data_IF_611551999906
#
_entry.id   IF_611551999906
#
_cell.length_a   1.000
_cell.length_b   1.000
_cell.length_c   1.000
_cell.angle_alpha   90.00
_cell.angle_beta   90.00
_cell.angle_gamma   90.00
#
_symmetry.space_group_name_H-M   'P 1'
#
loop_
_entity.id
_entity.type
_entity.pdbx_description
1 polymer ?
#
# COMPACT_ATOMS: atom_id res chain seq x y z
N UNK A 1 -17.30 -9.86 10.69
CA UNK A 1 -16.64 -9.78 9.72
C UNK A 1 -16.94 -10.67 8.71
N UNK A 2 -16.87 -9.88 7.45
CA UNK A 2 -17.67 -10.83 6.29
C UNK A 2 -16.35 -10.55 5.49
N UNK A 3 -16.04 -11.49 4.46
CA UNK A 3 -14.59 -11.41 4.27
C UNK A 3 -13.20 -11.55 4.62
N UNK A 4 -12.83 -12.47 4.47
CA UNK A 4 -11.52 -13.11 4.89
C UNK A 4 -10.73 -12.43 3.85
N UNK A 5 -9.53 -12.11 4.42
CA UNK A 5 -8.50 -11.71 2.85
C UNK A 5 -8.48 -13.16 2.33
N UNK A 6 -8.22 -14.55 2.64
CA UNK A 6 -8.41 -15.29 1.95
C UNK A 6 -9.82 -16.44 1.27
N UNK A 7 -10.96 -15.51 1.33
CA UNK A 7 -12.18 -15.87 0.51
C UNK A 7 -12.18 -15.32 -0.58
N UNK A 8 -11.95 -16.71 -1.70
CA UNK A 8 -12.38 -16.48 -3.05
C UNK A 8 -14.04 -16.29 -2.93
N UNK A 9 -14.56 -15.42 -3.40
CA UNK A 9 -15.92 -15.56 -4.29
C UNK A 9 -16.43 -16.81 -4.41
N UNK A 10 -17.73 -17.08 -4.21
CA UNK A 10 -18.29 -18.30 -4.62
C UNK A 10 -17.54 -18.26 -6.36
N UNK A 11 -17.99 -16.81 -6.87
CA UNK A 11 -17.36 -17.43 -8.23
C UNK A 11 -16.05 -17.35 -8.90
N UNK A 12 -15.34 -17.63 -7.34
CA UNK A 12 -13.55 -17.90 -7.73
C UNK A 12 -13.10 -16.41 -7.74
N UNK A 13 -13.90 -15.49 -7.55
CA UNK A 13 -13.04 -14.51 -8.12
C UNK A 13 -12.63 -13.37 -6.65
N UNK A 14 -11.53 -13.10 -6.28
CA UNK A 14 -11.44 -12.46 -5.06
C UNK A 14 -12.00 -10.76 -4.99
N UNK A 15 -11.90 -10.68 -3.70
CA UNK A 15 -12.96 -9.08 -3.06
C UNK A 15 -11.99 -8.17 -4.08
N UNK A 16 -12.67 -7.33 -5.28
CA UNK A 16 -12.15 -6.17 -5.58
C UNK A 16 -11.45 -4.87 -4.40
N UNK A 17 -9.88 -4.89 -4.52
CA UNK A 17 -9.35 -3.87 -3.09
C UNK A 17 -8.22 -3.31 -4.00
N UNK A 18 -8.59 -1.67 -3.51
CA UNK A 18 -7.33 -1.20 -3.62
C UNK A 18 -6.17 -0.59 -2.54
N UNK A 19 -5.27 -1.66 -2.91
CA UNK A 19 -4.19 -2.06 -1.73
C UNK A 19 -2.93 -0.78 -2.44
N UNK A 20 -2.63 -0.57 -1.09
CA UNK A 20 -1.25 0.93 -1.40
C UNK A 20 -0.69 0.35 -2.14
N UNK A 21 0.39 -0.94 -1.52
CA UNK A 21 1.74 -0.99 -2.11
C UNK A 21 1.75 -1.40 -3.66
N UNK A 22 0.52 -1.90 -3.88
CA UNK A 22 -0.08 -2.77 -5.76
C UNK A 22 -0.15 -1.43 -6.31
N UNK A 23 -0.80 -0.44 -6.02
CA UNK A 23 -0.96 0.95 -6.41
C UNK A 23 0.48 1.76 -6.95
N UNK A 24 1.04 1.92 -5.86
CA UNK A 24 2.75 2.13 -5.58
C UNK A 24 3.51 1.82 -6.99
N UNK A 25 3.22 0.91 -6.93
CA UNK A 25 4.34 -0.12 -7.98
C UNK A 25 3.56 0.00 -9.40
N UNK A 26 1.95 0.16 -9.71
CA UNK A 26 1.66 0.73 -11.09
C UNK A 26 1.83 2.00 -11.55
N UNK A 27 2.69 2.50 -10.42
CA UNK A 27 2.42 4.18 -10.51
C UNK A 27 4.31 4.55 -10.91
N UNK A 28 5.19 3.14 -10.42
CA UNK A 28 6.03 3.29 -10.69
C UNK A 28 6.25 2.75 -12.12
N UNK A 29 5.77 1.68 -12.43
CA UNK A 29 5.35 1.13 -13.69
C UNK A 29 4.99 1.45 -15.15
N UNK A 30 4.70 2.59 -14.82
CA UNK A 30 3.81 3.53 -15.72
C UNK A 30 4.93 4.66 -16.20
N UNK A 31 5.68 4.80 -14.87
CA UNK A 31 6.77 6.34 -14.90
C UNK A 31 8.05 5.55 -16.00
N UNK A 32 7.87 4.39 -15.74
CA UNK A 32 9.66 3.65 -16.39
C UNK A 32 8.72 3.29 -17.49
N UNK A 33 7.65 3.06 -18.03
CA UNK A 33 7.33 2.85 -19.73
C UNK A 33 7.11 4.50 -20.35
N UNK A 34 6.58 5.24 -19.88
CA UNK A 34 6.76 6.63 -20.23
C UNK A 34 8.33 7.09 -20.50
N UNK A 35 8.97 7.26 -19.38
CA UNK A 35 10.62 7.15 -19.89
C UNK A 35 11.30 6.33 -21.14
N UNK A 36 11.00 4.97 -21.17
CA UNK A 36 11.32 4.08 -22.20
C UNK A 36 10.57 4.58 -23.29
N UNK A 37 9.53 4.72 -23.30
CA UNK A 37 8.75 5.28 -24.73
C UNK A 37 9.50 6.51 -24.99
N UNK A 38 9.77 7.25 -24.57
CA UNK A 38 10.73 8.64 -24.91
C UNK A 38 11.64 8.24 -25.32
N UNK A 39 12.97 7.28 -24.70
CA UNK A 39 14.17 7.27 -24.81
C UNK A 39 14.14 5.94 -26.70
N UNK A 40 12.98 5.80 -27.09
CA UNK A 40 12.83 4.91 -28.32
C UNK A 40 11.90 6.41 -28.82
N UNK A 41 11.59 6.77 -28.86
CA UNK A 41 11.11 7.86 -30.01
C UNK A 41 9.32 7.45 -30.06
N UNK A 42 8.85 6.50 -28.83
CA UNK A 42 7.54 6.02 -29.32
C UNK A 42 6.38 6.93 -28.28
N UNK A 43 6.47 8.23 -28.43
CA UNK A 43 5.55 9.19 -27.70
C UNK A 43 4.13 9.12 -27.65
N UNK A 44 4.05 8.38 -28.38
CA UNK A 44 2.48 8.09 -28.91
C UNK A 44 1.28 7.27 -27.50
N UNK A 45 2.05 6.81 -26.88
CA UNK A 45 1.49 5.84 -25.28
C UNK A 45 1.39 7.29 -24.44
N UNK A 46 0.04 7.52 -23.83
CA UNK A 46 -0.25 8.22 -22.34
C UNK A 46 0.01 7.31 -21.09
N UNK A 47 1.17 7.05 -20.88
CA UNK A 47 1.94 6.33 -19.97
C UNK A 47 2.14 7.55 -18.93
N UNK A 48 2.26 8.80 -19.19
CA UNK A 48 2.22 9.32 -18.42
C UNK A 48 0.82 10.00 -17.23
N UNK A 49 0.34 9.90 -18.24
CA UNK A 49 -1.18 10.43 -17.64
C UNK A 49 -1.71 9.09 -16.85
N UNK A 50 -1.68 7.73 -17.09
CA UNK A 50 -1.85 6.76 -16.64
C UNK A 50 -1.15 6.96 -15.04
N UNK A 51 -0.06 7.40 -14.90
CA UNK A 51 0.90 7.49 -13.88
C UNK A 51 0.42 8.53 -12.76
N UNK A 52 -0.34 9.87 -13.65
CA UNK A 52 -0.83 10.87 -12.96
C UNK A 52 -1.87 10.34 -11.91
N UNK A 53 -2.95 9.82 -13.02
CA UNK A 53 -4.28 9.11 -12.56
C UNK A 53 -4.39 8.30 -11.65
N UNK A 54 -3.38 7.52 -11.25
CA UNK A 54 -2.81 6.57 -10.51
C UNK A 54 -2.57 7.35 -9.16
N UNK A 55 -1.14 7.81 -9.03
CA UNK A 55 -1.07 9.08 -7.89
C UNK A 55 -1.74 9.69 -7.64
N UNK A 56 -2.93 10.36 -8.42
CA UNK A 56 -4.14 11.09 -7.85
C UNK A 56 -5.20 10.01 -6.92
N UNK A 57 -5.48 9.35 -7.73
CA UNK A 57 -6.64 8.19 -7.07
C UNK A 57 -5.75 7.54 -5.25
N UNK A 58 -4.19 7.61 -4.95
CA UNK A 58 -3.57 6.61 -3.92
C UNK A 58 -3.87 8.12 -3.09
N UNK A 59 -3.63 9.22 -3.35
CA UNK A 59 -3.67 10.57 -2.59
C UNK A 59 -4.69 11.02 -2.20
N UNK A 60 -6.06 10.73 -2.93
CA UNK A 60 -7.10 11.18 -2.66
C UNK A 60 -8.31 10.34 -2.00
N UNK A 61 -7.82 8.69 -2.09
CA UNK A 61 -8.76 7.51 -1.80
C UNK A 61 -7.31 7.15 -0.17
N UNK A 62 -6.27 7.12 -0.54
CA UNK A 62 -5.68 6.24 0.48
C UNK A 62 -4.88 7.42 1.92
N UNK A 63 -4.53 8.14 1.43
CA UNK A 63 -4.22 9.53 2.40
C UNK A 63 -4.93 9.69 3.49
N UNK A 64 -4.44 9.31 4.88
CA UNK A 64 -5.17 9.56 5.92
C UNK A 64 -4.48 10.47 7.14
N UNK A 65 -4.80 11.93 6.75
CA UNK A 65 -4.53 13.11 7.36
C UNK A 65 -4.59 12.48 9.08
N UNK A 66 -5.06 11.53 9.67
CA UNK A 66 -5.34 11.47 11.19
C UNK A 66 -4.56 10.64 11.12
N UNK A 67 -3.63 9.84 10.51
CA UNK A 67 -2.62 8.77 11.12
C UNK A 67 -1.55 9.64 10.75
N UNK A 68 -1.49 10.48 9.39
CA UNK A 68 -0.46 10.74 8.83
C UNK A 68 0.36 9.72 8.04
N UNK A 69 -0.50 8.99 7.82
CA UNK A 69 0.17 7.76 6.71
C UNK A 69 -1.25 7.41 5.90
N UNK A 70 -0.68 6.50 4.77
CA UNK A 70 -1.39 5.90 3.85
C UNK A 70 -2.26 4.57 4.51
N UNK A 71 -3.35 4.65 4.15
CA UNK A 71 -4.32 3.14 4.29
C UNK A 71 -3.76 1.85 3.40
N UNK A 72 -3.44 0.86 4.42
CA UNK A 72 -3.55 -0.27 3.63
C UNK A 72 -3.95 -0.81 2.46
N UNK A 73 -5.41 -0.78 2.72
CA UNK A 73 -6.23 -0.54 1.46
C UNK A 73 -7.38 -0.45 1.85
N UNK A 74 -8.81 -0.22 0.58
CA UNK A 74 -9.59 0.16 0.76
C UNK A 74 -10.46 -0.94 -0.24
N UNK A 75 -11.42 -1.99 0.05
CA UNK A 75 -12.31 -2.37 -0.60
C UNK A 75 -14.19 -2.29 -0.60
N UNK A 76 -15.13 -3.07 -1.13
CA UNK A 76 -16.30 -2.64 -1.07
C UNK A 76 -16.71 -2.62 0.51
N UNK A 77 -16.43 -2.92 1.52
CA UNK A 77 -17.02 -3.31 2.98
C UNK A 77 -15.84 -2.99 3.95
N UNK A 78 -14.73 -2.34 3.80
CA UNK A 78 -13.87 -1.76 4.78
C UNK A 78 -12.66 -0.84 4.24
N UNK A 79 -12.12 0.09 5.57
CA UNK A 79 -10.93 0.26 5.22
C UNK A 79 -9.73 -0.41 6.03
N UNK A 80 -8.81 -0.62 5.72
CA UNK A 80 -7.22 -1.09 6.67
C UNK A 80 -6.79 0.53 6.64
N UNK A 81 -6.59 1.05 8.23
CA UNK A 81 -5.66 1.90 8.85
C UNK A 81 -4.38 1.01 9.07
N UNK A 82 -4.37 0.03 9.11
CA UNK A 82 -2.91 -0.55 9.51
C UNK A 82 -2.00 -0.33 7.98
N UNK A 83 -0.60 0.47 9.62
CA UNK A 83 0.58 0.27 8.88
C UNK A 83 1.35 -0.90 7.95
N UNK A 84 1.23 -0.69 6.68
CA UNK A 84 1.88 -1.20 5.44
C UNK A 84 2.98 -0.49 5.34
N UNK A 85 3.80 -1.10 5.99
CA UNK A 85 5.61 -0.38 5.51
C UNK A 85 5.93 -0.43 4.14
N UNK A 86 5.80 -1.48 3.31
CA UNK A 86 6.09 -1.64 2.26
C UNK A 86 5.58 -0.33 1.35
N UNK A 87 4.45 -0.61 1.65
CA UNK A 87 3.42 1.07 0.27
C UNK A 87 4.15 2.32 0.92
N UNK A 88 3.83 2.30 2.47
CA UNK A 88 4.67 3.77 2.53
C UNK A 88 6.13 4.26 2.21
N UNK A 89 6.84 3.07 2.29
CA UNK A 89 7.88 3.06 1.57
C UNK A 89 7.93 3.08 -0.09
N UNK A 90 6.88 2.63 -0.85
CA UNK A 90 7.09 3.17 -2.23
C UNK A 90 6.50 4.14 -2.07
N UNK A 91 5.77 4.86 -1.65
CA UNK A 91 4.88 5.86 -1.64
C UNK A 91 6.25 7.20 -1.60
N UNK A 92 6.87 6.69 -1.15
CA UNK A 92 8.22 7.96 -0.65
C UNK A 92 8.92 7.74 -1.93
N UNK A 93 9.59 6.54 -1.84
CA UNK A 93 10.93 6.16 -3.08
C UNK A 93 10.11 6.60 -4.43
N UNK A 94 8.90 6.75 -5.01
CA UNK A 94 8.33 7.07 -5.99
C UNK A 94 7.99 8.36 -6.21
N UNK A 95 7.89 9.11 -5.09
CA UNK A 95 7.48 10.35 -4.88
C UNK A 95 6.15 10.25 -5.38
N UNK A 96 4.99 8.80 -4.99
CA UNK A 96 3.44 9.40 -4.65
C UNK A 96 3.42 10.30 -3.67
N UNK A 97 3.89 10.05 -2.35
CA UNK A 97 4.11 11.07 -1.50
C UNK A 97 4.53 12.35 -1.40
N UNK A 98 4.10 13.39 -1.36
CA UNK A 98 5.38 14.78 -1.18
C UNK A 98 5.97 14.66 0.16
N UNK A 99 6.46 16.15 0.12
CA UNK A 99 7.75 16.28 1.31
C UNK A 99 6.99 16.11 2.38
N UNK A 100 5.55 16.71 2.78
CA UNK A 100 5.25 16.79 4.18
C UNK A 100 4.64 15.61 4.29
N UNK A 101 4.05 14.75 3.48
CA UNK A 101 3.40 13.43 3.37
C UNK A 101 4.38 12.43 4.37
N UNK A 102 5.69 12.54 3.28
CA UNK A 102 6.84 11.70 3.50
C UNK A 102 7.51 12.17 5.05
N UNK A 103 7.55 13.21 5.26
CA UNK A 103 7.51 13.64 6.44
C UNK A 103 7.06 13.14 7.65
N UNK A 104 5.66 13.27 7.60
CA UNK A 104 4.44 12.43 8.02
C UNK A 104 4.66 11.30 8.44
N UNK A 105 4.94 10.94 7.13
CA UNK A 105 5.12 8.81 7.40
C UNK A 105 6.16 8.55 8.31
N UNK A 106 7.84 9.04 8.00
CA UNK A 106 8.14 9.02 9.27
C UNK A 106 8.48 9.58 10.74
N UNK A 107 7.62 10.49 10.78
CA UNK A 107 7.24 10.61 12.21
C UNK A 107 6.18 9.92 12.46
N UNK A 108 5.13 9.62 11.98
CA UNK A 108 4.13 8.38 12.31
C UNK A 108 4.08 6.91 12.47
N UNK A 109 5.14 6.19 11.78
CA UNK A 109 5.09 5.42 11.55
C UNK A 109 6.16 4.39 13.14
N UNK A 110 5.48 3.59 13.30
CA UNK A 110 6.05 2.35 14.38
C UNK A 110 7.63 1.95 14.16
N UNK A 111 8.25 2.76 15.21
CA UNK A 111 9.48 1.81 14.86
C UNK A 111 9.96 0.63 16.44
N UNK A 112 10.38 -0.50 15.80
CA UNK A 112 10.73 -1.03 17.14
C UNK A 112 12.11 -0.97 17.77
N UNK A 113 12.87 -1.68 18.65
CA UNK A 113 13.92 -1.54 18.49
C UNK A 113 14.53 -2.80 17.36
N UNK A 114 13.53 -3.94 17.15
CA UNK A 114 14.31 -4.69 15.92
C UNK A 114 14.09 -4.30 14.50
N UNK A 115 13.48 -2.85 14.59
CA UNK A 115 13.22 -1.92 13.03
C UNK A 115 11.74 -2.18 12.89
N UNK A 116 11.47 -1.41 11.75
CA UNK A 116 10.31 -1.31 11.24
C UNK A 116 9.72 -2.29 11.20
N UNK A 117 7.75 -2.86 11.75
CA UNK A 117 7.57 -3.86 11.40
C UNK A 117 7.13 -3.86 9.99
N UNK A 118 6.79 -5.02 9.26
CA UNK A 118 6.02 -5.23 8.11
C UNK A 118 4.67 -4.49 8.22
N UNK A 119 3.67 -4.18 9.70
CA UNK A 119 2.76 -4.12 9.78
C UNK A 119 2.20 -3.69 11.00
N UNK A 120 1.26 -3.08 11.38
CA UNK A 120 0.87 -2.32 12.70
C UNK A 120 -0.11 -2.10 13.06
N UNK A 121 -0.93 -2.21 14.17
CA UNK A 121 -0.92 -3.29 14.49
C UNK A 121 -0.79 -5.00 14.37
N UNK A 122 0.04 -5.76 14.74
CA UNK A 122 -0.38 -7.11 14.43
C UNK A 122 -1.30 -7.95 14.17
N UNK A 123 -1.56 -8.72 13.15
CA UNK A 123 -2.71 -9.51 12.74
C UNK A 123 -2.32 -10.46 13.77
N UNK A 124 -4.28 -10.13 13.95
CA UNK A 124 -4.56 -11.39 15.09
C UNK A 124 -4.81 -12.63 15.24
N UNK A 125 -4.11 -13.19 13.60
CA UNK A 125 -4.26 -14.80 12.98
C UNK A 125 -2.53 -14.85 12.93
N UNK A 126 -1.94 -13.77 13.35
CA UNK A 126 -0.71 -14.20 13.17
C UNK A 126 -0.02 -14.17 15.10
N UNK A 127 -0.93 -13.70 16.04
CA UNK A 127 -0.70 -14.08 17.38
C UNK A 127 -0.42 -15.35 17.74
N UNK A 128 0.46 -15.78 16.85
CA UNK A 128 0.32 -17.15 17.64
C UNK A 128 0.10 -17.36 19.73
N UNK A 129 -0.37 -17.96 19.90
CA UNK A 129 -0.89 -17.75 21.41
C UNK A 129 0.35 -18.59 22.19
N UNK A 130 1.11 -18.20 22.38
CA UNK A 130 2.27 -18.29 23.54
C UNK A 130 1.77 -19.32 24.67
N UNK A 131 0.81 -19.59 24.89
CA UNK A 131 0.23 -21.02 25.93
C UNK A 131 0.61 -22.03 25.20
N UNK A 132 0.70 -22.73 23.67
CA UNK A 132 0.32 -23.77 23.57
C UNK A 132 1.66 -24.83 22.96
N UNK A 133 2.76 -24.10 23.50
CA UNK A 133 3.84 -24.80 23.64
C UNK A 133 4.16 -26.10 24.88
N UNK A 134 3.60 -27.35 24.59
CA UNK A 134 3.77 -28.38 25.34
C UNK A 134 4.99 -28.16 25.76
N UNK A 135 5.69 -27.69 27.47
CA UNK A 135 7.12 -27.79 27.88
C UNK A 135 7.28 -29.25 27.86
N UNK A 136 8.10 -29.89 27.28
CA UNK A 136 8.94 -31.52 27.27
C UNK A 136 10.08 -31.09 28.20
#
# INVERSE_FOLDING_TARGET
MKGKPDEISETGHGVPMMALSTNCLYYNAYMLAHKMSKELGEESLDWSEKALKIKEAINKHLWNDATGMYKFYIDEEEESNLQETIGNAYAMLFGVADEDQAMAILENQKVTPAGVPSGWPPLKRYQTDSTSFPRH
#
